data_IF_131548230837
#
_entry.id   IF_131548230837
#
_cell.length_a   1.000
_cell.length_b   1.000
_cell.length_c   1.000
_cell.angle_alpha   90.00
_cell.angle_beta   90.00
_cell.angle_gamma   90.00
#
_symmetry.space_group_name_H-M   'P 1'
#
loop_
_entity.id
_entity.type
_entity.pdbx_description
1 polymer ?
#
# COMPACT_ATOMS: atom_id res chain seq x y z
N UNK A 1 9.60 20.36 11.49
CA UNK A 1 9.10 20.57 9.78
C UNK A 1 8.35 21.62 9.70
N UNK A 2 8.41 22.17 8.08
CA UNK A 2 7.19 23.00 8.13
C UNK A 2 5.74 22.55 7.78
N UNK A 3 5.09 23.71 8.28
CA UNK A 3 3.58 22.83 8.59
C UNK A 3 2.92 22.15 6.88
N UNK A 4 3.56 22.61 5.96
CA UNK A 4 3.19 22.09 4.32
C UNK A 4 3.93 20.66 4.31
N UNK A 5 4.86 20.22 4.92
CA UNK A 5 5.57 18.70 5.04
C UNK A 5 4.49 17.80 5.77
N UNK A 6 4.13 18.43 7.55
CA UNK A 6 3.24 17.64 8.31
C UNK A 6 1.71 17.63 7.52
N UNK A 7 0.67 18.33 6.61
CA UNK A 7 -0.10 18.48 5.99
C UNK A 7 0.25 17.79 4.99
N UNK A 8 1.14 17.64 4.03
CA UNK A 8 1.45 16.24 3.04
C UNK A 8 1.45 14.50 4.08
N UNK A 9 1.93 14.56 4.79
CA UNK A 9 2.34 13.43 5.41
C UNK A 9 0.81 12.78 5.91
N UNK A 10 0.05 13.77 6.72
CA UNK A 10 -0.95 13.37 6.69
C UNK A 10 -2.12 12.94 5.58
N UNK A 11 -1.96 13.61 4.36
CA UNK A 11 -2.62 13.80 2.90
C UNK A 11 -2.14 12.14 2.75
N UNK A 12 -0.91 11.74 2.56
CA UNK A 12 -0.32 10.56 2.73
C UNK A 12 -0.58 9.11 3.08
N UNK A 13 -1.09 9.06 4.57
CA UNK A 13 -1.64 8.70 5.30
C UNK A 13 -2.42 8.06 5.27
N UNK A 14 -3.82 9.04 5.02
CA UNK A 14 -5.27 9.29 4.37
C UNK A 14 -5.12 8.23 3.62
N UNK A 15 -4.56 8.74 2.27
CA UNK A 15 -4.61 8.01 1.07
C UNK A 15 -3.85 6.78 1.00
N UNK A 16 -3.15 6.19 1.93
CA UNK A 16 -2.43 5.13 1.85
C UNK A 16 -3.40 3.87 2.65
N UNK A 17 -4.31 4.87 3.56
CA UNK A 17 -5.56 3.63 4.58
C UNK A 17 -7.08 3.92 3.50
N UNK A 18 -6.80 4.66 2.79
CA UNK A 18 -8.20 4.22 1.59
C UNK A 18 -7.51 3.42 0.89
N UNK A 19 -6.51 3.66 0.06
CA UNK A 19 -5.62 1.97 -0.45
C UNK A 19 -5.70 1.06 0.26
N UNK A 20 -4.95 1.19 0.85
CA UNK A 20 -5.55 -0.12 2.14
C UNK A 20 -6.60 -0.97 2.00
N UNK A 21 -8.22 -0.16 2.40
CA UNK A 21 -9.63 -0.36 2.47
C UNK A 21 -10.10 -0.92 1.26
N UNK A 22 -9.66 -0.37 -0.22
CA UNK A 22 -9.68 -0.68 -1.36
C UNK A 22 -8.92 -2.02 -2.00
N UNK A 23 -7.53 -2.12 -1.67
CA UNK A 23 -7.39 -3.37 -1.56
C UNK A 23 -7.78 -4.71 -1.01
N UNK A 24 -7.99 -4.45 0.35
CA UNK A 24 -8.79 -5.41 1.03
C UNK A 24 -10.36 -5.89 0.28
N UNK A 25 -11.19 -4.93 0.05
CA UNK A 25 -12.05 -4.91 -0.04
C UNK A 25 -11.88 -5.78 -1.77
N UNK A 26 -10.93 -5.44 -2.25
CA UNK A 26 -10.97 -5.93 -3.64
C UNK A 26 -10.39 -7.39 -3.66
N UNK A 27 -9.60 -7.92 -2.51
CA UNK A 27 -9.08 -9.25 -2.34
C UNK A 27 -10.19 -10.04 -1.84
N UNK A 28 -11.31 -9.51 -0.74
CA UNK A 28 -12.67 -10.35 -0.62
C UNK A 28 -13.47 -10.67 -1.49
N UNK A 29 -13.50 -9.70 -2.80
CA UNK A 29 -14.31 -9.82 -3.86
C UNK A 29 -13.92 -10.94 -4.74
N UNK A 30 -12.45 -10.73 -5.35
CA UNK A 30 -11.96 -11.85 -5.91
C UNK A 30 -11.56 -13.33 -4.95
N UNK A 31 -11.56 -13.37 -3.65
CA UNK A 31 -11.71 -14.61 -2.93
C UNK A 31 -12.99 -15.28 -2.76
N UNK A 32 -14.27 -13.92 -2.70
CA UNK A 32 -15.31 -15.22 -3.21
C UNK A 32 -16.55 -15.45 -4.24
N UNK A 33 -16.03 -14.98 -5.37
CA UNK A 33 -16.26 -14.56 -7.10
C UNK A 33 -15.52 -16.57 -6.88
N UNK A 34 -14.62 -17.48 -6.61
CA UNK A 34 -14.18 -18.61 -6.94
C UNK A 34 -13.71 -18.58 -7.55
N UNK A 35 -12.59 -17.87 -7.20
CA UNK A 35 -11.15 -17.52 -9.08
C UNK A 35 -10.58 -19.00 -9.03
N UNK A 36 -11.84 -19.63 -10.00
CA UNK A 36 -10.99 -20.49 -11.03
C UNK A 36 -9.68 -19.77 -12.17
N UNK A 37 -10.15 -18.05 -11.97
CA UNK A 37 -9.19 -17.39 -12.59
C UNK A 37 -7.88 -16.72 -12.18
N UNK A 38 -6.58 -17.15 -12.84
CA UNK A 38 -5.60 -17.49 -12.23
C UNK A 38 -4.90 -15.82 -11.90
N UNK A 39 -5.32 -15.15 -12.56
CA UNK A 39 -5.53 -13.40 -12.37
C UNK A 39 -6.07 -13.19 -10.73
N UNK A 40 -7.25 -13.42 -10.62
CA UNK A 40 -7.95 -13.00 -9.87
C UNK A 40 -7.23 -13.49 -8.46
N UNK A 41 -6.61 -14.46 -8.52
CA UNK A 41 -5.90 -15.32 -7.12
C UNK A 41 -4.46 -14.70 -7.02
N UNK A 42 -3.95 -14.57 -8.38
CA UNK A 42 -2.67 -13.37 -8.19
C UNK A 42 -2.89 -11.97 -7.54
N UNK A 43 -3.56 -11.52 -8.07
CA UNK A 43 -4.38 -10.41 -7.27
C UNK A 43 -4.91 -10.27 -5.77
N UNK A 44 -5.18 -11.36 -5.37
CA UNK A 44 -5.71 -10.98 -4.15
C UNK A 44 -4.48 -11.77 -3.33
N UNK A 45 -3.43 -12.35 -4.03
CA UNK A 45 -2.18 -12.43 -3.08
C UNK A 45 -1.17 -11.27 -2.73
N UNK A 46 -1.18 -10.52 -3.90
CA UNK A 46 -0.71 -9.37 -4.24
C UNK A 46 -1.13 -8.36 -3.08
N UNK A 47 -2.86 -7.88 -3.11
CA UNK A 47 -3.59 -7.19 -2.06
C UNK A 47 -3.13 -7.54 -0.60
N UNK A 48 -3.33 -8.88 -0.46
CA UNK A 48 -3.39 -9.42 0.93
C UNK A 48 -1.68 -9.18 1.49
N UNK A 49 -0.93 -8.86 0.74
CA UNK A 49 0.55 -8.18 1.11
C UNK A 49 0.51 -6.57 1.51
N UNK A 50 -0.45 -5.88 0.79
CA UNK A 50 -0.46 -4.78 0.75
C UNK A 50 -0.91 -4.12 2.59
N UNK A 51 -1.46 -5.37 3.05
CA UNK A 51 -2.33 -5.27 4.24
C UNK A 51 -1.00 -5.08 5.20
N UNK A 52 -0.02 -5.82 5.30
CA UNK A 52 0.97 -5.66 5.93
C UNK A 52 2.19 -4.70 5.91
N UNK A 53 2.11 -4.19 4.50
CA UNK A 53 3.36 -3.30 4.47
C UNK A 53 2.71 -1.85 4.85
N UNK A 54 1.75 -1.94 4.62
CA UNK A 54 1.71 -0.32 5.30
C UNK A 54 0.81 0.36 6.56
N UNK A 55 0.74 -1.00 7.32
CA UNK A 55 0.94 -0.99 9.03
C UNK A 55 2.76 -0.79 9.20
N UNK A 56 3.56 -1.41 8.71
CA UNK A 56 4.36 -1.27 9.17
C UNK A 56 5.20 -0.31 8.62
N UNK A 57 4.83 0.20 7.38
CA UNK A 57 5.38 1.75 7.26
C UNK A 57 5.04 2.86 7.83
N UNK A 58 3.18 3.05 8.57
CA UNK A 58 2.67 4.17 9.48
C UNK A 58 3.75 4.13 10.74
N UNK A 59 3.52 2.45 11.22
CA UNK A 59 4.63 2.50 12.30
C UNK A 59 6.15 3.00 12.48
N UNK A 60 6.50 2.70 10.92
CA UNK A 60 8.20 3.42 10.91
C UNK A 60 7.84 5.22 10.62
N UNK A 61 6.58 5.32 9.97
CA UNK A 61 6.56 6.95 9.72
C UNK A 61 6.51 7.17 11.08
N UNK A 62 5.47 6.78 12.59
CA UNK A 62 5.71 7.60 13.45
C UNK A 62 6.69 7.74 14.44
N UNK A 63 7.41 6.65 14.47
CA UNK A 63 8.40 6.30 15.00
C UNK A 63 10.23 7.55 14.19
N UNK A 64 9.91 7.69 12.97
CA UNK A 64 10.69 9.10 13.06
C UNK A 64 9.70 10.26 12.98
N UNK A 65 8.90 10.88 13.08
CA UNK A 65 8.75 11.81 13.24
C UNK A 65 8.71 12.17 14.95
N UNK A 66 8.88 11.14 16.22
CA UNK A 66 9.08 11.07 17.36
C UNK A 66 10.58 11.79 17.13
N UNK A 67 11.34 10.67 16.41
CA UNK A 67 12.84 11.06 16.14
C UNK A 67 13.32 12.76 15.58
N UNK A 68 12.13 13.57 15.25
CA UNK A 68 12.42 14.65 14.37
C UNK A 68 12.88 14.57 13.18
N UNK A 69 13.54 13.17 12.61
CA UNK A 69 13.67 12.87 11.37
C UNK A 69 12.68 13.04 10.41
N UNK A 70 11.88 14.24 10.10
CA UNK A 70 10.89 14.09 9.28
C UNK A 70 11.08 14.33 7.63
N UNK A 71 12.18 14.57 7.45
CA UNK A 71 12.35 13.59 5.72
C UNK A 71 12.33 12.50 5.77
N UNK A 72 12.76 11.66 6.61
CA UNK A 72 12.72 10.58 6.36
C UNK A 72 11.47 9.61 6.84
N UNK A 73 10.63 10.08 7.88
CA UNK A 73 9.26 9.60 7.89
C UNK A 73 8.05 10.21 6.54
N UNK A 74 8.96 11.21 5.58
CA UNK A 74 7.75 11.20 4.45
C UNK A 74 8.12 10.26 3.50
N UNK A 75 10.14 9.41 3.74
CA UNK A 75 10.03 8.95 2.60
C UNK A 75 9.35 7.33 2.89
N UNK A 76 9.15 7.06 4.31
CA UNK A 76 8.24 5.56 4.95
C UNK A 76 6.83 5.98 4.59
N UNK A 77 6.69 7.06 4.41
CA UNK A 77 4.82 7.22 4.15
C UNK A 77 4.79 7.18 2.87
N UNK A 78 6.32 6.85 1.91
CA UNK A 78 5.49 7.01 -0.08
C UNK A 78 5.60 5.53 -0.11
N UNK A 79 6.52 4.76 0.90
CA UNK A 79 6.89 3.15 0.38
C UNK A 79 5.90 2.58 0.34
N UNK A 80 4.52 2.71 0.91
CA UNK A 80 3.57 1.81 0.50
C UNK A 80 2.87 2.10 -0.40
N UNK A 81 3.41 3.18 -1.26
CA UNK A 81 2.62 3.12 -2.32
C UNK A 81 3.24 3.19 -4.01
N UNK A 82 4.58 2.98 -3.33
CA UNK A 82 5.65 2.34 -4.08
C UNK A 82 5.68 0.69 -4.11
N UNK A 83 5.14 0.43 -3.26
CA UNK A 83 4.43 -1.52 -2.87
C UNK A 83 3.75 -1.52 -3.88
N UNK A 84 2.26 -0.93 -3.33
CA UNK A 84 1.46 -1.05 -4.26
C UNK A 84 1.40 -0.86 -5.65
N UNK A 85 2.01 0.35 -6.37
CA UNK A 85 2.36 0.62 -7.64
C UNK A 85 3.24 -0.76 -8.42
N UNK A 86 4.00 -1.23 -7.21
CA UNK A 86 5.00 -2.31 -7.97
C UNK A 86 4.06 -3.58 -8.21
N UNK A 87 3.48 -3.79 -7.06
CA UNK A 87 2.57 -5.00 -6.99
C UNK A 87 1.24 -4.82 -8.47
N UNK A 88 0.73 -3.80 -8.34
CA UNK A 88 -0.01 -3.98 -9.97
C UNK A 88 0.40 -3.83 -10.98
N UNK A 89 1.83 -3.05 -11.59
CA UNK A 89 2.87 -3.69 -12.42
C UNK A 89 3.06 -5.17 -12.46
N UNK A 90 3.33 -6.21 -11.48
CA UNK A 90 4.01 -6.96 -11.46
C UNK A 90 2.69 -7.98 -11.73
N UNK A 91 1.19 -7.94 -11.19
CA UNK A 91 0.22 -8.42 -11.77
C UNK A 91 -0.32 -8.52 -12.73
N UNK A 92 -0.22 -6.87 -13.79
CA UNK A 92 -0.20 -6.63 -14.83
C UNK A 92 0.62 -7.35 -16.10
N UNK A 93 1.84 -7.75 -16.06
CA UNK A 93 3.12 -8.34 -16.82
C UNK A 93 2.81 -9.66 -16.52
N UNK A 94 2.54 -10.02 -15.21
CA UNK A 94 2.54 -11.28 -15.04
C UNK A 94 0.92 -12.59 -15.77
N UNK A 95 -0.18 -11.12 -15.71
CA UNK A 95 -1.35 -11.49 -16.59
C UNK A 95 -0.88 -11.58 -18.24
N UNK A 96 -0.02 -10.78 -18.58
CA UNK A 96 0.52 -10.57 -20.07
C UNK A 96 1.00 -12.10 -20.41
N UNK A 97 1.80 -12.54 -19.89
CA UNK A 97 2.85 -13.91 -19.50
C UNK A 97 1.91 -14.93 -19.32
N UNK A 98 0.51 -14.93 -19.16
CA UNK A 98 -0.49 -16.48 -19.15
C UNK A 98 -1.49 -16.67 -20.23
#
# INVERSE_FOLDING_TARGET
MKLWSILGLIALLILGAVLTFFTLAASLFASDSGAQDPVGAHFSQTMFTVLYVYPVCVTATLVLMVLRRGRLALLAAVFPFIYVFGAFIYTAVATKNL
#
